data_IF_001760677180
#
_entry.id   IF_001760677180
#
_cell.length_a   1.000
_cell.length_b   1.000
_cell.length_c   1.000
_cell.angle_alpha   90.00
_cell.angle_beta   90.00
_cell.angle_gamma   90.00
#
_symmetry.space_group_name_H-M   'P 1'
#
loop_
_entity.id
_entity.type
_entity.pdbx_description
1 polymer ?
#
# COMPACT_ATOMS: atom_id res chain seq x y z
N UNK A 1 7.94 -14.82 23.76
CA UNK A 1 7.88 -14.16 23.34
C UNK A 1 8.41 -12.78 23.38
N UNK A 2 9.37 -12.25 22.69
CA UNK A 2 9.60 -11.37 22.92
C UNK A 2 9.78 -10.01 21.80
N UNK A 3 8.12 -9.65 21.67
CA UNK A 3 8.22 -8.92 20.67
C UNK A 3 8.18 -7.63 21.20
N UNK A 4 9.13 -6.97 22.47
CA UNK A 4 9.31 -5.69 22.22
C UNK A 4 10.89 -5.61 22.16
N UNK A 5 11.61 -6.33 21.88
CA UNK A 5 12.95 -5.98 20.85
C UNK A 5 12.99 -6.90 20.07
N UNK A 6 11.92 -6.79 18.86
CA UNK A 6 11.99 -6.97 17.62
C UNK A 6 11.69 -6.30 16.87
N UNK A 7 11.66 -4.66 17.15
CA UNK A 7 10.89 -4.17 16.55
C UNK A 7 11.89 -3.36 15.88
N UNK A 8 13.11 -3.24 15.36
CA UNK A 8 13.92 -3.13 14.51
C UNK A 8 13.98 -4.27 13.66
N UNK A 9 14.03 -5.71 14.05
CA UNK A 9 14.14 -6.88 13.11
C UNK A 9 12.93 -6.82 12.36
N UNK A 10 11.55 -6.21 12.41
CA UNK A 10 10.27 -6.89 12.87
C UNK A 10 10.15 -5.40 11.40
N UNK A 11 10.93 -3.99 11.90
CA UNK A 11 10.35 -3.20 10.55
C UNK A 11 11.18 -3.66 9.52
N UNK A 12 12.33 -3.79 9.93
CA UNK A 12 13.39 -4.49 8.51
C UNK A 12 12.82 -5.48 7.80
N UNK A 13 12.14 -6.49 8.41
CA UNK A 13 11.59 -7.68 7.53
C UNK A 13 10.44 -7.16 7.07
N UNK A 14 9.87 -6.00 7.10
CA UNK A 14 8.83 -5.25 6.56
C UNK A 14 9.06 -5.02 5.41
N UNK A 15 10.22 -3.91 5.73
CA UNK A 15 10.34 -3.05 4.49
C UNK A 15 11.07 -3.81 3.69
N UNK A 16 11.58 -5.03 3.85
CA UNK A 16 12.15 -5.70 2.92
C UNK A 16 11.48 -6.25 2.41
N UNK A 17 9.96 -7.46 2.95
CA UNK A 17 8.78 -7.62 2.74
C UNK A 17 8.29 -6.70 1.05
N UNK A 18 7.62 -5.29 1.92
CA UNK A 18 7.16 -4.47 1.17
C UNK A 18 8.13 -3.78 -0.25
N UNK A 19 9.05 -4.07 -0.38
CA UNK A 19 9.78 -3.64 -1.40
C UNK A 19 9.50 -4.83 -2.26
N UNK A 20 9.86 -6.01 -2.19
CA UNK A 20 10.01 -7.30 -2.86
C UNK A 20 8.24 -7.30 -3.07
N UNK A 21 6.98 -7.21 -2.95
CA UNK A 21 5.56 -7.52 -2.91
C UNK A 21 5.14 -6.18 -3.78
N UNK A 22 5.50 -4.70 -2.90
CA UNK A 22 5.08 -4.10 -3.45
C UNK A 22 5.29 -2.73 -4.05
N UNK A 23 6.65 -3.06 -4.15
CA UNK A 23 7.52 -1.77 -4.42
C UNK A 23 7.93 -0.76 -3.58
N UNK A 24 8.68 0.33 -4.28
CA UNK A 24 9.86 0.60 -3.19
C UNK A 24 9.20 1.77 -2.37
N UNK A 25 8.27 1.79 -1.48
CA UNK A 25 8.05 2.04 -0.28
C UNK A 25 8.72 2.37 0.92
N UNK A 26 8.64 3.71 1.56
CA UNK A 26 9.26 3.60 2.87
C UNK A 26 8.26 3.74 3.88
N UNK A 27 8.78 2.94 4.97
CA UNK A 27 7.98 3.20 6.21
C UNK A 27 8.58 3.45 7.56
N UNK A 28 7.92 4.54 7.85
CA UNK A 28 7.99 5.75 9.33
C UNK A 28 6.61 4.59 10.38
N UNK A 29 7.19 4.40 11.22
CA UNK A 29 7.12 4.26 12.33
C UNK A 29 5.80 5.06 13.13
N UNK A 30 4.88 5.12 14.52
CA UNK A 30 4.12 6.13 15.05
C UNK A 30 4.89 6.65 16.02
N UNK A 31 4.82 7.79 16.20
CA UNK A 31 5.50 8.40 16.93
C UNK A 31 6.07 8.15 18.55
N UNK A 32 4.40 7.59 19.05
CA UNK A 32 5.18 6.86 20.45
C UNK A 32 4.72 4.83 20.14
N UNK A 33 5.24 4.71 19.00
CA UNK A 33 5.29 3.10 18.60
C UNK A 33 5.93 2.19 19.43
N UNK A 34 5.55 1.90 20.65
CA UNK A 34 6.65 0.94 21.24
C UNK A 34 6.32 -0.46 20.83
N UNK A 35 5.12 -0.82 20.11
CA UNK A 35 4.92 -2.09 19.22
C UNK A 35 4.52 -1.92 17.89
N UNK A 36 5.44 -2.27 17.08
CA UNK A 36 4.95 -1.94 15.79
C UNK A 36 4.82 -3.36 14.80
N UNK A 37 3.81 -3.34 14.88
CA UNK A 37 2.98 -4.05 13.70
C UNK A 37 3.25 -4.33 12.21
N UNK A 38 3.85 -5.35 11.62
CA UNK A 38 3.83 -4.92 10.04
C UNK A 38 3.88 -6.72 9.56
N UNK A 39 3.09 -7.17 8.68
CA UNK A 39 3.18 -8.07 8.04
C UNK A 39 2.14 -8.18 6.47
N UNK A 40 3.29 -8.32 5.38
CA UNK A 40 2.90 -8.52 4.45
C UNK A 40 2.85 -9.57 3.32
N UNK A 41 2.10 -9.97 2.61
CA UNK A 41 2.80 -11.68 2.07
C UNK A 41 1.92 -11.07 0.76
N UNK A 42 2.39 -12.05 -0.58
CA UNK A 42 1.29 -11.74 -1.47
C UNK A 42 1.42 -13.59 -1.81
N UNK A 43 0.10 -13.65 -2.66
CA UNK A 43 -0.46 -15.23 -3.57
C UNK A 43 -0.10 -14.65 -4.51
N UNK A 44 -0.50 -15.76 -5.41
CA UNK A 44 -0.64 -15.83 -6.95
C UNK A 44 -2.32 -16.41 -6.84
N UNK A 45 -3.04 -15.51 -7.71
CA UNK A 45 -4.49 -16.32 -7.80
C UNK A 45 -4.82 -15.95 -9.05
N UNK A 46 -5.09 -17.15 -10.48
CA UNK A 46 -5.63 -16.87 -11.91
C UNK A 46 -4.13 -15.53 -12.09
N UNK A 47 -3.04 -15.90 -12.42
CA UNK A 47 -2.24 -14.97 -12.61
C UNK A 47 -1.83 -13.82 -12.49
N UNK A 48 -2.88 -13.47 -11.25
CA UNK A 48 -2.64 -12.11 -11.00
C UNK A 48 -2.34 -12.37 -9.14
N UNK A 49 -1.23 -11.05 -8.81
CA UNK A 49 -0.57 -11.27 -7.54
C UNK A 49 -1.69 -10.40 -6.27
N UNK A 50 -1.92 -10.92 -5.74
CA UNK A 50 -3.08 -10.49 -4.47
C UNK A 50 -2.38 -10.02 -3.04
N UNK A 51 -1.90 -8.67 -2.72
CA UNK A 51 -1.33 -9.03 -1.80
C UNK A 51 -2.13 -8.72 -0.35
N UNK A 52 -1.73 -8.74 0.87
CA UNK A 52 -2.21 -8.74 2.15
C UNK A 52 -1.39 -7.85 2.95
N UNK A 53 -1.88 -7.05 3.45
CA UNK A 53 -0.79 -6.34 4.65
C UNK A 53 -1.77 -6.06 5.57
N UNK A 54 -0.71 -6.06 6.68
CA UNK A 54 -1.27 -5.26 8.37
C UNK A 54 -0.57 -5.24 9.07
N UNK A 55 -0.91 -3.94 9.23
CA UNK A 55 0.23 -2.97 10.03
C UNK A 55 -0.54 -1.66 10.61
N UNK A 56 0.37 -0.91 11.86
CA UNK A 56 0.20 -0.35 12.22
C UNK A 56 1.11 0.96 12.26
N UNK A 57 1.53 0.89 11.18
CA UNK A 57 2.73 2.11 10.67
C UNK A 57 2.47 3.83 10.75
N UNK A 58 3.17 4.44 11.29
CA UNK A 58 2.72 5.83 10.71
C UNK A 58 2.31 6.49 9.78
N UNK A 59 3.38 6.07 8.55
CA UNK A 59 3.20 6.30 7.56
C UNK A 59 3.84 5.26 6.44
N UNK A 60 3.41 5.46 5.33
CA UNK A 60 3.88 4.81 4.53
C UNK A 60 3.94 5.36 2.97
N UNK A 61 5.48 5.63 2.17
CA UNK A 61 5.22 6.58 1.28
C UNK A 61 6.16 6.08 0.32
N UNK A 62 6.05 6.54 -0.57
CA UNK A 62 6.36 6.00 -1.89
C UNK A 62 6.71 8.14 -3.23
N UNK A 63 8.18 8.26 -2.79
CA UNK A 63 8.40 9.51 -3.65
C UNK A 63 8.35 9.32 -5.39
N UNK A 64 8.05 9.85 -5.86
CA UNK A 64 7.84 9.99 -7.16
C UNK A 64 8.85 9.72 -8.27
N UNK A 65 9.89 10.70 -7.44
CA UNK A 65 11.55 10.33 -8.26
C UNK A 65 12.02 8.73 -7.95
N UNK A 66 11.77 8.15 -6.81
CA UNK A 66 12.47 6.73 -6.66
C UNK A 66 11.73 5.56 -7.59
N UNK A 67 10.38 5.78 -7.92
CA UNK A 67 9.79 4.57 -8.13
C UNK A 67 9.80 5.28 -9.99
N UNK A 68 10.95 5.36 -10.61
CA UNK A 68 10.73 5.01 -11.82
C UNK A 68 10.37 3.74 -12.52
N UNK A 69 10.80 2.75 -11.73
CA UNK A 69 11.21 1.33 -12.41
C UNK A 69 9.33 0.68 -12.33
N UNK A 70 7.89 0.94 -12.02
CA UNK A 70 7.52 0.56 -11.52
C UNK A 70 6.05 1.06 -11.86
N UNK A 71 6.28 0.98 -13.66
CA UNK A 71 4.54 1.13 -14.04
C UNK A 71 4.22 0.62 -14.68
N UNK A 72 4.11 -0.75 -14.26
CA UNK A 72 3.52 -1.98 -14.91
C UNK A 72 2.37 -2.09 -14.27
N UNK A 73 2.69 -1.85 -12.70
CA UNK A 73 1.03 -2.10 -12.53
C UNK A 73 0.58 -1.06 -12.07
N UNK A 74 -0.90 -1.77 -11.40
CA UNK A 74 -1.53 -0.22 -10.75
C UNK A 74 -2.63 -1.03 -9.57
N UNK A 75 -2.95 -0.81 -8.38
CA UNK A 75 -3.53 -1.18 -7.27
C UNK A 75 -4.64 -0.85 -6.90
N UNK A 76 -5.55 -2.37 -7.00
CA UNK A 76 -6.94 -2.27 -6.48
C UNK A 76 -6.72 -2.91 -5.41
N UNK A 77 -7.08 -1.54 -4.08
CA UNK A 77 -7.20 -1.75 -2.68
C UNK A 77 -8.23 -1.51 -1.86
N UNK A 78 -8.38 -3.03 -0.98
CA UNK A 78 -9.57 -2.87 -0.13
C UNK A 78 -9.30 -2.80 1.15
N UNK A 79 -10.01 -1.57 1.66
CA UNK A 79 -9.43 -1.68 3.21
C UNK A 79 -10.31 -2.49 3.84
N UNK A 80 -10.09 -3.56 4.45
CA UNK A 80 -10.57 -5.14 5.27
C UNK A 80 -10.76 -4.43 6.66
N UNK A 81 -9.95 -4.08 7.39
CA UNK A 81 -9.91 -3.54 8.53
C UNK A 81 -9.45 -2.03 8.99
N UNK A 82 -9.86 -1.63 9.82
CA UNK A 82 -9.20 -0.01 10.49
C UNK A 82 -9.60 0.94 9.59
N UNK A 83 -9.11 2.34 9.32
CA UNK A 83 -9.24 3.54 8.56
C UNK A 83 -7.73 3.69 8.09
N UNK A 84 -7.84 4.18 6.74
CA UNK A 84 -6.24 4.94 6.03
C UNK A 84 -6.64 6.09 5.79
N UNK A 85 -5.61 6.72 5.25
CA UNK A 85 -6.07 7.83 4.11
C UNK A 85 -4.90 7.81 3.87
N UNK A 86 -5.26 8.08 1.93
CA UNK A 86 -4.26 7.70 0.94
C UNK A 86 -4.42 9.06 0.05
N UNK A 87 -3.41 9.32 -0.23
CA UNK A 87 -2.93 10.72 -0.76
C UNK A 87 -2.11 10.24 -2.35
N UNK A 88 -2.67 10.35 -3.08
CA UNK A 88 -1.81 9.96 -4.62
C UNK A 88 -1.59 11.46 -5.01
N UNK A 89 -0.44 12.11 -5.49
CA UNK A 89 0.12 13.06 -6.33
C UNK A 89 -1.13 14.45 -6.17
N UNK A 90 -1.44 14.64 -4.58
CA UNK A 90 -2.14 15.47 -3.99
C UNK A 90 -3.22 15.65 -3.92
N UNK A 91 -3.97 14.80 -4.17
CA UNK A 91 -5.88 13.83 -3.88
C UNK A 91 -5.31 12.88 -2.71
N UNK A 92 -6.20 12.80 -1.81
CA UNK A 92 -6.88 12.57 -0.36
C UNK A 92 -7.49 12.15 -0.88
N UNK A 93 -7.86 10.77 -0.19
CA UNK A 93 -9.04 10.27 -0.07
C UNK A 93 -8.95 9.15 1.77
N UNK A 94 -10.12 9.15 2.09
CA UNK A 94 -10.21 8.43 3.60
C UNK A 94 -10.95 7.31 3.16
N UNK A 95 -10.54 6.31 3.84
CA UNK A 95 -10.84 4.52 3.47
C UNK A 95 -11.24 4.11 5.13
N UNK A 96 -12.69 3.38 4.75
CA UNK A 96 -13.11 2.97 6.08
C UNK A 96 -12.77 1.27 5.54
N UNK A 97 -13.49 0.19 6.46
CA UNK A 97 -13.76 -0.72 5.89
C UNK A 97 -14.82 -1.35 4.81
N UNK A 98 -14.52 -2.04 4.03
CA UNK A 98 -15.68 -2.05 2.96
C UNK A 98 -14.72 -1.00 1.88
N UNK A 99 -14.49 0.12 1.39
CA UNK A 99 -13.78 0.51 1.06
C UNK A 99 -13.26 0.05 -0.02
N UNK A 100 -13.10 0.32 -1.51
CA UNK A 100 -11.83 0.08 -2.40
C UNK A 100 -11.33 1.28 -3.64
N UNK A 101 -10.28 1.36 -3.21
CA UNK A 101 -9.78 2.54 -4.20
C UNK A 101 -8.72 1.55 -4.93
N UNK A 102 -8.36 2.30 -6.49
CA UNK A 102 -7.87 2.08 -7.35
C UNK A 102 -6.56 3.18 -7.29
N UNK A 103 -6.03 2.80 -7.14
CA UNK A 103 -4.43 3.25 -6.98
C UNK A 103 -3.04 2.96 -7.52
N UNK A 104 -2.45 4.33 -8.66
CA UNK A 104 -1.83 4.23 -10.10
C UNK A 104 -0.26 4.00 -8.80
N UNK A 105 0.78 3.22 -9.59
CA UNK A 105 2.11 2.86 -9.02
C UNK A 105 3.24 3.98 -9.77
N UNK A 106 2.43 5.10 -10.54
CA UNK A 106 3.40 6.14 -11.00
C UNK A 106 2.90 7.43 -10.17
N UNK A 107 3.84 7.77 -9.73
CA UNK A 107 4.03 9.51 -8.97
C UNK A 107 3.86 9.18 -7.56
N UNK A 108 4.04 10.11 -6.55
CA UNK A 108 3.85 10.03 -5.00
C UNK A 108 2.72 9.33 -4.71
N UNK A 109 3.11 9.01 -3.63
CA UNK A 109 1.96 8.26 -3.10
C UNK A 109 2.40 8.02 -1.55
N UNK A 110 1.49 8.44 -0.45
CA UNK A 110 1.45 8.21 1.00
C UNK A 110 0.10 7.72 1.52
N UNK A 111 0.18 6.43 2.12
CA UNK A 111 -0.61 5.85 3.29
C UNK A 111 -0.60 6.15 4.59
N UNK A 112 -1.70 6.78 5.14
CA UNK A 112 -1.19 7.10 6.83
C UNK A 112 -2.18 6.37 7.34
N UNK A 113 -2.04 4.98 7.94
CA UNK A 113 -2.60 4.17 9.00
C UNK A 113 -3.29 4.74 10.05
N UNK A 114 -4.53 4.60 10.33
CA UNK A 114 -5.21 5.34 11.39
C UNK A 114 -5.36 4.16 12.64
N UNK A 115 -3.78 3.65 13.22
CA UNK A 115 -4.22 2.77 14.07
C UNK A 115 -3.92 1.34 13.32
N UNK A 116 -4.62 0.16 13.55
CA UNK A 116 -3.89 -0.99 13.45
C UNK A 116 -4.88 -0.95 11.97
N UNK A 117 -4.52 -1.11 10.81
CA UNK A 117 -5.32 -1.91 9.13
C UNK A 117 -4.74 -2.90 8.61
N UNK A 118 -5.99 -3.19 7.67
CA UNK A 118 -5.65 -4.46 7.54
C UNK A 118 -5.69 -3.76 5.55
N UNK A 119 -5.22 -4.50 4.82
CA UNK A 119 -5.37 -4.10 2.94
C UNK A 119 -5.28 -5.62 2.55
N UNK A 120 -6.13 -5.63 1.26
CA UNK A 120 -5.71 -6.60 0.15
C UNK A 120 -5.48 -5.64 -1.33
N UNK A 121 -4.65 -5.70 -1.77
CA UNK A 121 -4.50 -5.54 -2.83
C UNK A 121 -4.00 -6.33 -4.00
N UNK A 122 -4.59 -6.02 -4.83
CA UNK A 122 -5.13 -6.73 -6.15
C UNK A 122 -3.98 -5.80 -7.13
N UNK A 123 -2.85 -6.56 -7.69
CA UNK A 123 -2.08 -5.93 -8.81
C UNK A 123 -2.66 -5.93 -10.32
N UNK A 124 -2.72 -4.96 -10.94
CA UNK A 124 -3.44 -5.32 -12.08
C UNK A 124 -2.51 -4.75 -12.96
N UNK A 125 -2.31 -5.32 -14.27
CA UNK A 125 -1.42 -4.53 -15.62
C UNK A 125 -2.28 -3.30 -15.97
N UNK A 126 -1.22 -2.04 -15.42
CA UNK A 126 -1.79 -0.92 -15.75
C UNK A 126 -2.27 -0.77 -17.20
N UNK A 127 -1.15 -0.99 -18.28
CA UNK A 127 -2.46 -0.56 -19.72
C UNK A 127 -3.64 -0.83 -19.61
N UNK A 128 -3.44 -2.13 -19.55
CA UNK A 128 -4.37 -2.99 -19.64
C UNK A 128 -5.78 -2.04 -18.72
N UNK A 129 -5.47 -1.14 -17.88
CA UNK A 129 -6.71 -0.67 -16.72
C UNK A 129 -6.40 0.88 -17.55
N UNK A 130 -5.54 1.06 -18.03
CA UNK A 130 -5.55 2.37 -18.92
C UNK A 130 -6.66 2.40 -20.13
N UNK A 131 -6.48 1.34 -20.83
CA UNK A 131 -7.28 1.21 -22.00
C UNK A 131 -8.74 0.96 -21.89
N UNK A 132 -8.99 -0.06 -20.88
CA UNK A 132 -10.18 -0.18 -20.43
C UNK A 132 -11.20 1.40 -19.97
N UNK A 133 -9.99 1.90 -19.01
CA UNK A 133 -11.28 3.35 -18.65
C UNK A 133 -10.77 4.26 -19.42
N UNK A 134 -10.01 4.35 -20.61
CA UNK A 134 -9.60 5.10 -21.41
C UNK A 134 -9.05 6.49 -20.93
N UNK A 135 -8.28 6.03 -19.95
CA UNK A 135 -8.26 7.21 -18.93
C UNK A 135 -6.45 7.45 -19.30
N UNK A 136 -5.55 8.84 -19.33
CA UNK A 136 -4.49 8.70 -19.59
C UNK A 136 -3.72 9.45 -18.58
N UNK A 137 -4.66 9.74 -17.14
CA UNK A 137 -4.12 10.40 -16.56
C UNK A 137 -3.58 9.74 -15.13
N UNK A 138 -3.84 10.42 -13.85
CA UNK A 138 -4.16 9.54 -13.07
C UNK A 138 -5.09 8.39 -12.44
N UNK A 139 -4.73 7.07 -12.38
CA UNK A 139 -5.28 5.62 -11.94
C UNK A 139 -5.62 5.85 -10.27
N UNK A 140 -6.98 7.14 -9.73
CA UNK A 140 -6.63 7.37 -8.55
C UNK A 140 -8.74 7.68 -8.14
N UNK A 141 -8.96 7.15 -7.47
CA UNK A 141 -10.05 7.31 -7.19
C UNK A 141 -10.67 5.63 -6.43
N UNK A 142 -11.74 6.11 -5.29
CA UNK A 142 -12.60 5.13 -4.74
C UNK A 142 -13.90 4.75 -5.85
N UNK A 143 -13.91 3.23 -5.30
CA UNK A 143 -14.79 2.55 -7.03
C UNK A 143 -16.13 3.02 -5.50
N UNK A 144 -17.64 2.92 -6.36
CA UNK A 144 -18.33 3.28 -6.16
C UNK A 144 -19.59 2.30 -6.20
#
# INVERSE_FOLDING_TARGET
MHAQHVTHSTLENWQRSMQSVCGNYETKLTFNSTLFIGDVCAKEHAGLTLAHLKTNAGLISRNAKTGRDDDRYCFLVSQRSGCSRITQNGVTLELTPGDLVLMDSVGSCEITPLGLIEHASLHLPREQVLKSFQCDRQLFGKAS
#
